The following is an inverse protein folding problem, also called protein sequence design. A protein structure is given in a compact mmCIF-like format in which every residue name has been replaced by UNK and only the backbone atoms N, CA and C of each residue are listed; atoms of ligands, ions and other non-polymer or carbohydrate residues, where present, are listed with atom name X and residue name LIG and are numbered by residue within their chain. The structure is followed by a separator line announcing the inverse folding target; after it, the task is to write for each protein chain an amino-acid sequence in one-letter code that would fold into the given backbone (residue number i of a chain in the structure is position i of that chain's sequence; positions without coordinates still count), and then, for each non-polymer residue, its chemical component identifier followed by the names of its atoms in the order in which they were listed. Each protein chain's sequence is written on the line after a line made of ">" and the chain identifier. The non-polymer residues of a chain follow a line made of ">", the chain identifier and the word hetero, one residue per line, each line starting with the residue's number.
data_IF_556518869809
#
_entry.id   IF_556518869809
#
_cell.length_a   1.000
_cell.length_b   1.000
_cell.length_c   1.000
_cell.angle_alpha   90.00
_cell.angle_beta   90.00
_cell.angle_gamma   90.00
#
_symmetry.space_group_name_H-M   'P 1'
#
loop_
_entity.id
_entity.type
_entity.pdbx_description
1 polymer ?
#
# COMPACT_ATOMS: atom_id res chain seq x y z
N UNK A 1 -21.34 8.38 29.94
CA UNK A 1 -19.71 9.01 29.54
C UNK A 1 -19.18 7.69 29.23
N UNK A 2 -18.98 7.10 28.19
CA UNK A 2 -18.54 5.99 28.04
C UNK A 2 -18.02 5.82 26.41
N UNK A 3 -16.89 5.61 25.80
CA UNK A 3 -16.30 5.80 24.82
C UNK A 3 -16.54 3.85 24.76
N UNK A 4 -16.89 3.60 24.17
CA UNK A 4 -17.42 2.12 23.58
C UNK A 4 -15.88 2.40 22.80
N UNK A 5 -14.91 1.83 22.92
CA UNK A 5 -13.57 1.16 21.84
C UNK A 5 -14.46 0.32 20.93
N UNK A 6 -14.46 0.53 19.52
CA UNK A 6 -14.73 -0.32 18.90
C UNK A 6 -13.06 -0.88 18.21
N UNK A 7 -12.85 -2.02 18.90
CA UNK A 7 -11.85 -2.53 17.99
C UNK A 7 -12.46 -3.01 16.60
N UNK A 8 -11.94 -1.75 15.93
CA UNK A 8 -11.32 -1.99 14.84
C UNK A 8 -10.57 -3.38 14.30
N UNK A 9 -10.72 -4.87 13.98
CA UNK A 9 -9.53 -5.53 13.59
C UNK A 9 -8.70 -4.33 12.35
N UNK A 10 -6.89 -4.57 12.78
CA UNK A 10 -6.76 -4.28 11.45
C UNK A 10 -7.14 -5.00 10.49
N UNK A 11 -7.37 -4.70 9.10
CA UNK A 11 -7.61 -5.30 8.07
C UNK A 11 -6.66 -5.03 7.60
N UNK A 12 -5.85 -5.84 7.37
CA UNK A 12 -4.43 -6.25 6.53
C UNK A 12 -4.50 -4.99 5.44
N UNK A 13 -3.28 -5.07 4.35
CA UNK A 13 -3.07 -4.15 3.50
C UNK A 13 -3.23 -4.77 1.82
N UNK A 14 -3.39 -4.17 1.14
CA UNK A 14 -3.62 -4.67 -0.31
C UNK A 14 -1.65 -4.03 -0.19
N UNK A 15 -1.13 -5.17 -1.05
CA UNK A 15 0.27 -5.07 -1.11
C UNK A 15 0.60 -5.69 -2.85
N UNK A 16 0.64 -4.17 -3.69
CA UNK A 16 1.14 -4.30 -5.03
C UNK A 16 2.70 -4.76 -5.09
N UNK A 17 3.36 -6.04 -5.17
CA UNK A 17 4.69 -5.52 -5.73
C UNK A 17 4.96 -5.68 -7.20
N UNK A 18 5.84 -4.65 -7.79
CA UNK A 18 5.95 -4.20 -8.66
C UNK A 18 7.31 -4.33 -9.62
N UNK A 19 7.72 -5.83 -10.42
CA UNK A 19 9.28 -5.75 -10.11
C UNK A 19 9.62 -5.37 -11.48
N UNK A 20 10.34 -5.01 -11.79
CA UNK A 20 10.98 -4.94 -13.00
C UNK A 20 12.20 -6.30 -13.18
N UNK A 21 11.88 -6.65 -14.68
CA UNK A 21 12.28 -7.96 -15.24
C UNK A 21 13.52 -7.50 -16.61
N UNK A 22 13.92 -6.06 -16.56
CA UNK A 22 14.37 -5.55 -17.87
C UNK A 22 15.75 -6.33 -17.58
N UNK A 23 16.88 -6.15 -18.87
CA UNK A 23 17.61 -6.98 -18.84
C UNK A 23 19.14 -6.60 -17.98
N UNK A 24 18.58 -5.13 -17.55
CA UNK A 24 19.50 -5.02 -16.51
C UNK A 24 19.56 -5.65 -15.29
N UNK A 25 18.32 -6.15 -15.01
CA UNK A 25 18.28 -7.00 -13.58
C UNK A 25 19.04 -8.27 -14.19
N UNK A 26 19.79 -8.91 -14.95
CA UNK A 26 20.56 -9.91 -14.91
C UNK A 26 22.05 -9.44 -14.51
N UNK A 27 22.14 -8.15 -14.59
CA UNK A 27 23.43 -8.13 -13.56
C UNK A 27 23.54 -9.00 -12.57
N UNK A 28 24.74 -8.99 -12.61
CA UNK A 28 25.34 -9.46 -11.67
C UNK A 28 26.47 -9.36 -10.37
N UNK A 29 26.10 -8.15 -9.96
CA UNK A 29 27.06 -7.38 -8.54
C UNK A 29 26.26 -7.59 -7.74
N UNK A 30 24.74 -8.53 -7.95
CA UNK A 30 24.17 -9.47 -6.77
C UNK A 30 24.41 -10.59 -7.07
N UNK A 31 24.72 -11.60 -6.65
CA UNK A 31 24.75 -12.93 -6.55
C UNK A 31 23.64 -13.47 -6.44
N UNK A 32 22.69 -14.59 -7.22
CA UNK A 32 23.59 -14.82 -8.98
C UNK A 32 23.29 -13.69 -9.34
N UNK A 33 22.48 -12.93 -9.70
CA UNK A 33 22.12 -11.81 -9.99
C UNK A 33 20.98 -10.85 -9.67
N UNK A 34 20.68 -9.75 -10.02
CA UNK A 34 19.44 -8.86 -9.70
C UNK A 34 18.38 -9.38 -9.16
N UNK A 35 18.12 -10.16 -10.35
CA UNK A 35 16.05 -10.67 -10.49
C UNK A 35 16.11 -11.78 -9.71
N UNK A 36 17.07 -12.43 -9.89
CA UNK A 36 16.81 -13.85 -8.90
C UNK A 36 17.40 -13.79 -7.54
N UNK A 37 17.82 -13.02 -7.26
CA UNK A 37 17.90 -12.09 -5.49
C UNK A 37 17.06 -11.54 -5.14
N UNK A 38 16.10 -11.03 -5.87
CA UNK A 38 14.80 -9.69 -5.84
C UNK A 38 13.61 -11.43 -5.70
N UNK A 39 13.71 -12.60 -6.43
CA UNK A 39 12.80 -13.74 -6.42
C UNK A 39 12.60 -14.33 -5.38
N UNK A 40 14.40 -14.21 -4.48
CA UNK A 40 14.17 -14.86 -3.49
C UNK A 40 13.95 -14.12 -2.05
N UNK A 41 13.96 -12.57 -2.00
CA UNK A 41 13.53 -11.85 -1.34
C UNK A 41 12.07 -11.81 -1.22
N UNK A 42 11.25 -11.83 -2.57
CA UNK A 42 10.14 -12.17 -2.58
C UNK A 42 9.54 -13.24 -1.83
N UNK A 43 9.86 -14.24 -2.22
CA UNK A 43 9.50 -15.42 -1.67
C UNK A 43 9.46 -15.57 -0.11
N UNK A 44 10.62 -14.81 0.46
CA UNK A 44 10.71 -14.71 2.16
C UNK A 44 9.46 -14.26 2.45
N UNK A 45 8.97 -12.80 1.77
CA UNK A 45 8.27 -12.17 2.24
C UNK A 45 7.08 -12.72 2.31
N UNK A 46 6.53 -13.57 1.65
CA UNK A 46 5.03 -14.15 1.51
C UNK A 46 5.06 -15.25 2.37
N UNK A 47 6.44 -15.57 3.28
CA UNK A 47 5.70 -16.77 3.94
C UNK A 47 6.06 -15.60 5.55
N UNK A 48 6.16 -14.58 5.49
CA UNK A 48 5.69 -13.68 6.41
C UNK A 48 4.44 -13.27 6.63
N UNK A 49 3.60 -12.92 5.98
CA UNK A 49 2.29 -12.40 5.50
C UNK A 49 1.15 -13.24 5.91
N UNK A 50 0.14 -12.97 7.11
CA UNK A 50 -0.59 -13.69 7.58
C UNK A 50 -2.13 -12.97 6.89
N UNK A 51 -2.72 -11.59 6.96
CA UNK A 51 -3.51 -11.10 6.65
C UNK A 51 -3.67 -9.91 5.58
N UNK A 52 -2.36 -10.26 4.76
CA UNK A 52 -2.01 -8.61 4.00
C UNK A 52 -2.84 -9.78 2.49
N UNK A 53 -3.36 -8.76 1.34
CA UNK A 53 -3.86 -9.17 0.46
C UNK A 53 -2.28 -8.90 -0.92
N UNK A 54 -1.77 -9.40 -1.90
CA UNK A 54 -0.98 -9.35 -1.87
C UNK A 54 -0.81 -9.34 -4.05
N UNK A 55 -0.53 -8.69 -4.56
CA UNK A 55 -0.46 -8.74 -6.05
C UNK A 55 0.65 -8.28 -7.04
N UNK A 56 1.24 -9.42 -8.10
CA UNK A 56 1.79 -9.22 -8.67
C UNK A 56 2.30 -8.39 -10.20
N UNK A 57 2.89 -7.34 -10.33
CA UNK A 57 3.24 -6.79 -11.74
C UNK A 57 4.53 -7.04 -12.17
N UNK A 58 5.05 -7.21 -13.46
CA UNK A 58 6.10 -7.55 -13.80
C UNK A 58 6.15 -6.63 -14.79
N UNK A 59 7.62 -5.75 -14.97
CA UNK A 59 7.67 -4.89 -15.87
C UNK A 59 8.50 -4.61 -16.72
N UNK A 60 8.98 -4.15 -18.17
CA UNK A 60 10.66 -3.70 -18.36
C UNK A 60 9.97 -2.58 -19.15
N UNK A 61 9.72 -2.40 -20.36
CA UNK A 61 9.40 -1.42 -21.56
C UNK A 61 7.85 -1.17 -21.73
N UNK A 62 6.94 -2.32 -21.38
CA UNK A 62 5.69 -2.31 -20.81
C UNK A 62 5.36 -3.51 -19.62
N UNK A 63 4.53 -3.00 -18.95
CA UNK A 63 3.88 -4.09 -17.80
C UNK A 63 2.85 -4.72 -17.85
N UNK A 64 2.78 -6.29 -16.64
CA UNK A 64 1.98 -6.88 -17.28
C UNK A 64 1.65 -7.49 -15.75
N UNK A 65 0.61 -7.35 -15.34
CA UNK A 65 -0.19 -7.92 -14.09
C UNK A 65 0.23 -9.55 -13.96
N UNK A 66 1.48 -10.02 -13.91
CA UNK A 66 1.51 -11.60 -13.35
C UNK A 66 0.46 -12.12 -12.10
N UNK A 67 0.13 -11.57 -11.07
CA UNK A 67 -0.67 -11.79 -10.10
C UNK A 67 -1.59 -10.90 -10.14
N UNK A 68 -2.83 -10.77 -9.71
CA UNK A 68 -3.92 -10.32 -9.19
C UNK A 68 -3.86 -10.17 -7.73
N UNK A 69 -4.20 -9.65 -6.92
CA UNK A 69 -3.90 -8.90 -5.23
C UNK A 69 -5.87 -10.40 -5.34
N UNK A 70 -4.93 -11.62 -4.15
CA UNK A 70 -5.16 -12.51 -3.51
C UNK A 70 -4.62 -12.80 -2.30
N UNK A 71 -5.06 -13.45 -1.33
CA UNK A 71 -4.90 -13.75 0.14
C UNK A 71 -4.05 -15.15 -0.49
N UNK A 72 -3.97 -15.87 -1.47
CA UNK A 72 -3.10 -17.03 -1.51
C UNK A 72 -1.89 -16.92 -1.65
N UNK A 73 -0.79 -17.02 -0.51
CA UNK A 73 0.33 -16.92 -0.50
C UNK A 73 0.92 -18.06 -1.50
N UNK A 74 0.52 -19.17 -1.28
CA UNK A 74 1.41 -20.41 -2.04
C UNK A 74 1.01 -20.52 -3.92
N UNK A 75 -0.19 -19.87 -4.23
CA UNK A 75 -0.27 -19.20 -5.34
C UNK A 75 0.79 -18.16 -5.65
N UNK A 76 0.80 -17.22 -4.79
CA UNK A 76 1.99 -16.23 -5.05
C UNK A 76 3.68 -16.29 -5.19
N UNK A 77 4.13 -17.25 -3.99
CA UNK A 77 4.74 -17.87 -4.83
C UNK A 77 5.69 -18.52 -5.18
N UNK A 78 4.63 -19.03 -6.28
CA UNK A 78 5.01 -20.41 -7.35
C UNK A 78 4.62 -19.25 -8.83
N UNK A 79 4.05 -18.01 -8.76
CA UNK A 79 4.46 -16.88 -9.93
C UNK A 79 5.00 -16.45 -9.65
N UNK A 80 5.88 -16.06 -8.54
CA UNK A 80 7.17 -15.05 -7.96
C UNK A 80 8.47 -16.09 -8.36
N UNK A 81 8.29 -16.82 -8.52
CA UNK A 81 9.54 -17.94 -8.98
C UNK A 81 9.68 -18.23 -10.20
N UNK A 82 8.77 -17.66 -11.08
CA UNK A 82 8.47 -17.75 -12.57
C UNK A 82 8.60 -16.36 -13.21
N UNK A 83 9.00 -15.79 -12.38
CA UNK A 83 9.23 -13.96 -13.01
C UNK A 83 10.66 -14.28 -13.71
N UNK A 84 10.62 -13.81 -14.85
CA UNK A 84 11.84 -14.14 -15.79
C UNK A 84 11.98 -12.79 -16.84
N UNK A 85 12.50 -12.31 -17.42
CA UNK A 85 12.44 -11.16 -18.58
C UNK A 85 11.76 -11.42 -19.54
N UNK A 86 11.84 -13.27 -19.91
CA UNK A 86 10.67 -13.21 -21.35
C UNK A 86 9.25 -13.04 -20.68
N UNK A 87 8.79 -13.53 -20.05
CA UNK A 87 7.20 -12.43 -19.41
C UNK A 87 6.88 -11.52 -19.96
N UNK A 88 7.62 -10.56 -20.21
CA UNK A 88 7.45 -9.18 -21.02
C UNK A 88 7.87 -8.88 -22.80
N UNK A 89 7.30 -8.92 -23.22
CA UNK A 89 7.74 -8.58 -24.93
C UNK A 89 8.80 -7.39 -25.69
N UNK A 90 8.56 -6.12 -24.55
CA UNK A 90 9.39 -5.49 -24.67
C UNK A 90 10.29 -4.39 -23.89
N UNK A 91 11.40 -4.91 -24.49
CA UNK A 91 12.83 -4.67 -23.62
C UNK A 91 12.20 -2.59 -23.13
N UNK A 92 13.49 -2.54 -22.04
CA UNK A 92 13.73 -0.97 -21.53
C UNK A 92 13.04 -1.07 -20.26
N UNK A 93 13.25 -0.02 -19.63
CA UNK A 93 12.18 0.17 -18.32
C UNK A 93 11.25 1.17 -18.57
N UNK A 94 9.98 1.04 -18.20
CA UNK A 94 9.03 2.24 -18.08
C UNK A 94 8.03 2.32 -17.01
N UNK A 95 8.83 2.81 -15.60
CA UNK A 95 8.55 2.82 -14.31
C UNK A 95 7.41 3.38 -14.40
N UNK A 96 7.01 4.43 -15.16
CA UNK A 96 5.42 4.86 -14.74
C UNK A 96 4.45 4.13 -15.46
N UNK A 97 4.55 3.65 -16.50
CA UNK A 97 3.95 2.58 -17.26
C UNK A 97 3.42 1.41 -16.07
N UNK A 98 4.62 1.20 -14.95
CA UNK A 98 4.79 -0.03 -14.38
C UNK A 98 3.67 0.73 -13.03
N UNK A 99 3.87 1.68 -13.09
CA UNK A 99 2.64 2.31 -11.67
C UNK A 99 1.85 2.60 -11.68
N UNK A 100 1.36 3.09 -12.72
CA UNK A 100 -0.30 3.00 -13.21
C UNK A 100 -1.15 1.94 -13.54
N UNK A 101 -0.32 1.04 -13.88
CA UNK A 101 -0.80 -0.84 -14.00
C UNK A 101 -0.89 -1.55 -12.73
N UNK A 102 0.16 -0.94 -11.62
CA UNK A 102 -0.15 -1.19 -10.47
C UNK A 102 -1.44 -0.78 -9.52
N UNK A 103 -1.43 0.97 -10.08
CA UNK A 103 -2.73 1.52 -9.66
C UNK A 103 -4.09 0.87 -9.49
N UNK A 104 -4.08 0.66 -11.34
CA UNK A 104 -5.10 -0.26 -11.55
C UNK A 104 -5.52 -1.58 -11.88
N UNK A 105 -4.58 -2.11 -10.97
CA UNK A 105 -4.65 -3.54 -10.95
C UNK A 105 -5.11 -3.83 -8.80
N UNK A 106 -5.37 -2.83 -8.31
CA UNK A 106 -5.96 -2.88 -7.03
C UNK A 106 -7.38 -3.29 -6.82
N UNK A 107 -7.94 -4.06 -6.35
CA UNK A 107 -9.46 -4.07 -6.00
C UNK A 107 -9.81 -2.80 -5.97
N UNK A 108 -11.01 -3.12 -6.79
CA UNK A 108 -11.95 -1.77 -6.83
C UNK A 108 -12.93 -1.54 -5.81
N UNK A 109 -12.84 -2.56 -4.76
CA UNK A 109 -13.91 -2.78 -3.65
C UNK A 109 -13.45 -1.43 -2.77
N UNK A 110 -13.69 -0.47 -2.48
CA UNK A 110 -13.88 1.16 -2.08
C UNK A 110 -14.55 1.13 -0.45
N UNK A 111 -15.45 0.15 -0.64
CA UNK A 111 -15.82 -0.40 1.03
C UNK A 111 -14.79 -0.86 2.14
N UNK A 112 -13.92 -1.26 1.79
CA UNK A 112 -13.13 -1.78 3.09
C UNK A 112 -11.52 -1.48 2.65
N UNK A 113 -11.72 -0.40 3.66
CA UNK A 113 -10.64 0.65 3.71
C UNK A 113 -9.00 -0.08 3.94
N UNK A 114 -9.04 -0.75 3.28
CA UNK A 114 -7.62 -1.37 3.29
C UNK A 114 -6.64 -0.08 2.88
N UNK A 115 -5.33 -0.28 3.60
CA UNK A 115 -4.40 0.59 3.39
C UNK A 115 -3.70 -0.20 1.60
N UNK A 116 -3.64 0.44 0.91
CA UNK A 116 -3.21 0.21 -0.38
C UNK A 116 -1.18 0.86 -0.53
N UNK A 117 -0.96 -0.30 -0.96
CA UNK A 117 0.85 0.26 -0.87
C UNK A 117 1.14 -0.55 -2.40
N UNK A 118 2.02 0.45 -2.61
CA UNK A 118 3.03 0.00 -4.04
C UNK A 118 4.89 -0.66 -3.48
N UNK A 119 5.17 -1.69 -3.51
CA UNK A 119 6.96 -2.14 -3.71
C UNK A 119 6.95 -2.11 -5.09
N UNK A 120 7.95 -1.02 -5.46
CA UNK A 120 8.52 -0.88 -6.70
C UNK A 120 9.99 -1.66 -6.51
N UNK A 121 10.68 -2.48 -7.64
CA UNK A 121 11.86 -3.26 -7.16
C UNK A 121 12.82 -2.79 -8.32
N UNK A 122 13.56 -1.90 -8.76
CA UNK A 122 14.04 -1.58 -10.14
C UNK A 122 15.49 -1.29 -9.48
N UNK A 123 16.28 -1.06 -10.78
CA UNK A 123 17.61 -0.28 -10.90
C UNK A 123 17.53 1.08 -10.93
N UNK A 124 16.63 1.57 -10.83
CA UNK A 124 15.83 3.30 -11.34
C UNK A 124 16.17 3.41 -12.82
N UNK A 125 16.83 2.84 -13.76
CA UNK A 125 17.02 3.48 -14.76
C UNK A 125 15.42 3.63 -15.34
N UNK A 126 15.07 4.58 -15.77
CA UNK A 126 14.05 4.93 -16.92
C UNK A 126 14.31 5.74 -17.74
N UNK A 127 13.61 5.21 -19.28
CA UNK A 127 14.13 5.59 -20.40
C UNK A 127 13.20 6.29 -21.54
N UNK A 128 11.34 6.14 -20.76
CA UNK A 128 10.22 6.74 -22.14
C UNK A 128 9.36 7.57 -21.03
N UNK A 129 8.97 7.70 -19.89
CA UNK A 129 7.95 7.85 -19.28
C UNK A 129 8.13 8.92 -17.78
N UNK A 130 7.24 9.45 -17.52
CA UNK A 130 6.76 10.63 -16.14
C UNK A 130 6.55 9.64 -15.20
N UNK A 131 7.58 9.07 -14.59
CA UNK A 131 6.92 8.56 -13.60
C UNK A 131 7.05 8.72 -11.76
N UNK A 132 7.07 10.26 -12.05
CA UNK A 132 6.65 11.13 -11.13
C UNK A 132 5.37 11.79 -10.86
N UNK A 133 4.95 12.23 -12.26
CA UNK A 133 3.27 12.57 -12.62
C UNK A 133 2.66 11.23 -12.05
N UNK A 134 2.87 10.26 -12.06
CA UNK A 134 2.11 9.09 -12.07
C UNK A 134 2.31 8.69 -10.48
N UNK A 135 3.06 9.23 -9.67
CA UNK A 135 3.19 9.27 -8.42
C UNK A 135 2.93 10.53 -7.49
N UNK A 136 2.83 11.24 -8.10
CA UNK A 136 1.76 12.70 -7.97
C UNK A 136 0.53 12.16 -7.80
N UNK A 137 -0.04 11.10 -8.92
CA UNK A 137 -1.13 10.49 -8.80
C UNK A 137 -1.75 9.04 -7.72
N UNK A 138 -0.80 8.60 -7.83
CA UNK A 138 -1.05 7.12 -6.43
C UNK A 138 -0.73 8.17 -5.21
N UNK A 139 -0.27 9.27 -4.68
CA UNK A 139 -0.56 9.57 -3.95
C UNK A 139 -2.29 10.81 -3.31
N UNK A 140 -2.78 11.60 -4.45
CA UNK A 140 -4.12 11.76 -4.69
C UNK A 140 -5.01 10.92 -4.24
N UNK A 141 -4.79 9.34 -4.85
CA UNK A 141 -5.52 8.44 -4.43
C UNK A 141 -5.44 7.82 -2.98
N UNK A 142 -4.21 8.08 -2.04
CA UNK A 142 -3.92 7.59 -0.90
C UNK A 142 -2.75 6.77 -1.05
N UNK A 143 -2.32 6.17 -2.33
CA UNK A 143 -1.59 4.96 -2.36
C UNK A 143 -0.45 5.23 -2.07
N UNK A 144 0.50 4.77 -1.10
CA UNK A 144 2.14 4.83 -1.01
C UNK A 144 2.98 3.50 -1.73
N UNK A 145 4.12 4.37 -1.98
CA UNK A 145 4.54 3.44 -2.94
C UNK A 145 6.18 3.93 -2.44
N UNK A 146 6.46 2.53 -2.07
CA UNK A 146 8.28 2.31 -1.28
C UNK A 146 9.01 1.70 -2.27
N UNK A 147 10.06 2.48 -2.29
CA UNK A 147 11.48 1.92 -3.83
C UNK A 147 12.28 1.01 -2.97
N UNK A 148 12.49 -0.02 -3.93
CA UNK A 148 14.05 -0.46 -3.38
C UNK A 148 14.89 -0.55 -4.76
N UNK A 149 15.93 0.75 -4.47
CA UNK A 149 16.98 0.56 -5.76
C UNK A 149 17.96 -0.62 -5.22
N UNK A 150 17.85 -1.80 -6.75
CA UNK A 150 18.68 -2.88 -6.58
C UNK A 150 19.94 -2.33 -7.80
N UNK A 151 20.83 -2.60 -7.12
CA UNK A 151 22.46 -2.09 -7.63
C UNK A 151 23.35 -1.13 -6.89
N UNK A 152 24.08 -1.33 -7.91
CA UNK A 152 24.98 -0.42 -7.16
C UNK A 152 25.70 1.04 -7.90
N UNK A 153 25.75 2.18 -7.94
CA UNK A 153 26.34 3.40 -8.74
C UNK A 153 27.31 3.73 -8.92
N UNK A 154 28.23 2.94 -8.72
CA UNK A 154 29.37 2.16 -9.73
C UNK A 154 28.87 1.55 -11.05
N UNK A 155 28.01 1.06 -10.94
CA UNK A 155 27.29 0.27 -12.09
C UNK A 155 28.09 -1.63 -12.13
N UNK A 156 26.99 -2.21 -13.02
CA UNK A 156 27.71 -3.54 -13.01
C UNK A 156 27.54 -3.60 -14.49
N UNK A 157 28.69 -4.21 -15.39
CA UNK A 157 28.51 -5.18 -16.98
C UNK A 157 27.32 -5.82 -17.02
N UNK A 158 26.62 -5.29 -17.89
CA UNK A 158 25.16 -6.53 -18.24
C UNK A 158 25.34 -7.64 -18.90
N UNK A 159 25.22 -8.41 -19.10
CA UNK A 159 25.16 -10.19 -19.48
C UNK A 159 23.84 -10.62 -19.85
N UNK A 160 24.16 -10.81 -20.83
CA UNK A 160 22.92 -12.09 -21.73
C UNK A 160 23.52 -13.16 -21.86
N UNK A 161 23.10 -14.31 -21.56
CA UNK A 161 23.93 -15.67 -21.74
C UNK A 161 25.13 -15.82 -21.90
N UNK A 162 25.59 -14.92 -20.77
CA UNK A 162 26.68 -15.04 -20.16
C UNK A 162 27.72 -13.93 -21.36
N UNK A 163 27.49 -13.65 -22.03
CA UNK A 163 27.80 -12.93 -23.44
C UNK A 163 27.52 -11.40 -23.17
N UNK A 164 28.84 -10.29 -21.95
CA UNK A 164 28.79 -9.04 -22.46
C UNK A 164 28.12 -8.04 -23.00
N UNK A 165 27.24 -7.83 -22.97
CA UNK A 165 26.64 -6.75 -23.91
C UNK A 165 27.47 -5.24 -24.10
N UNK A 166 27.19 -5.01 -25.65
CA UNK A 166 28.04 -4.22 -26.24
C UNK A 166 27.39 -2.94 -27.10
N UNK A 167 27.60 -2.03 -26.89
CA UNK A 167 27.34 -0.75 -27.25
C UNK A 167 27.41 -0.47 -28.73
N UNK A 168 27.28 0.29 -30.12
CA UNK A 168 27.37 0.32 -31.38
C UNK A 168 28.96 0.89 -31.13
N UNK A 169 29.52 1.39 -30.29
CA UNK A 169 30.79 2.13 -30.66
C UNK A 169 31.60 0.73 -29.85
N UNK A 170 31.10 -0.39 -29.46
CA UNK A 170 31.88 -1.77 -29.00
C UNK A 170 32.33 -1.72 -27.51
N UNK A 171 32.00 -0.69 -27.02
CA UNK A 171 31.85 -0.77 -25.46
C UNK A 171 31.06 -1.46 -24.57
N UNK A 172 31.14 -2.08 -23.38
CA UNK A 172 30.54 -2.98 -22.45
C UNK A 172 29.44 -1.91 -21.97
N UNK A 173 27.58 -2.28 -22.25
CA UNK A 173 26.87 -1.67 -21.29
C UNK A 173 27.24 -1.47 -20.05
N UNK A 174 26.66 -1.11 -19.23
CA UNK A 174 27.01 -0.46 -17.39
C UNK A 174 25.77 -0.14 -17.32
N UNK A 175 25.12 -0.82 -16.09
CA UNK A 175 23.69 -0.38 -15.22
C UNK A 175 24.18 0.06 -14.25
N UNK A 176 23.92 1.25 -14.27
CA UNK A 176 23.68 1.89 -12.46
C UNK A 176 22.31 2.33 -11.97
N UNK A 177 22.75 2.22 -10.70
CA UNK A 177 21.44 2.16 -10.15
C UNK A 177 21.17 3.47 -9.72
N UNK A 178 19.94 4.13 -10.23
CA UNK A 178 19.12 5.56 -10.01
C UNK A 178 18.81 6.31 -8.43
N UNK A 179 19.27 6.09 -7.39
CA UNK A 179 18.53 6.44 -6.30
C UNK A 179 17.82 7.44 -6.55
N UNK A 180 18.62 8.86 -6.91
CA UNK A 180 17.49 9.72 -6.95
C UNK A 180 15.82 9.99 -7.33
N UNK A 181 15.55 9.52 -8.37
CA UNK A 181 14.61 9.22 -9.30
C UNK A 181 13.63 7.88 -8.04
N UNK A 182 14.07 7.37 -7.79
CA UNK A 182 13.21 6.25 -6.89
C UNK A 182 13.27 6.72 -5.93
N UNK A 183 13.89 7.64 -4.90
CA UNK A 183 13.89 8.18 -3.38
C UNK A 183 12.79 9.73 -3.38
N UNK A 184 12.74 10.30 -4.67
CA UNK A 184 11.48 10.96 -5.01
C UNK A 184 10.73 10.42 -5.31
N UNK A 185 9.93 9.43 -5.83
CA UNK A 185 9.24 8.64 -6.15
C UNK A 185 8.30 8.23 -4.63
N UNK A 186 8.98 7.86 -3.83
CA UNK A 186 8.79 7.56 -2.50
C UNK A 186 8.55 8.40 -1.42
N UNK A 187 9.28 9.77 -1.93
CA UNK A 187 9.01 11.03 -0.88
C UNK A 187 7.35 11.66 -1.45
N UNK A 188 7.23 11.46 -2.44
CA UNK A 188 5.83 12.10 -2.93
C UNK A 188 4.66 11.23 -2.40
N UNK A 189 4.87 10.23 -2.34
CA UNK A 189 3.37 9.59 -1.44
C UNK A 189 4.02 9.26 -0.10
N UNK A 190 4.91 9.56 0.34
CA UNK A 190 4.84 9.62 1.63
C UNK A 190 5.31 7.97 2.11
N UNK A 191 6.00 6.82 1.12
CA UNK A 191 6.43 6.00 1.75
C UNK A 191 7.62 6.06 1.80
N UNK A 192 8.77 5.24 1.48
CA UNK A 192 10.41 5.07 2.04
C UNK A 192 11.08 4.14 0.86
N UNK A 193 12.49 5.28 0.56
CA UNK A 193 13.24 4.33 -0.33
C UNK A 193 14.30 3.44 0.65
N UNK A 194 14.48 2.72 -0.12
CA UNK A 194 15.73 1.49 0.29
C UNK A 194 17.00 0.93 -0.73
N UNK A 195 17.82 1.09 -0.39
CA UNK A 195 18.72 0.42 -1.09
C UNK A 195 19.01 -0.84 -0.86
N UNK A 196 19.33 -1.71 -1.62
CA UNK A 196 19.63 -3.02 -1.57
C UNK A 196 20.99 -2.73 -1.29
N UNK A 197 21.69 -3.88 -0.32
CA UNK A 197 22.98 -4.11 -0.04
C UNK A 197 22.59 -6.13 -0.48
N UNK A 198 24.18 -6.68 -0.27
CA UNK A 198 24.78 -7.58 -0.52
C UNK A 198 24.16 -8.63 0.44
N UNK A 199 23.81 -7.99 1.57
CA UNK A 199 23.54 -8.94 2.39
C UNK A 199 21.77 -8.79 2.65
N UNK A 200 20.98 -7.97 2.53
CA UNK A 200 19.54 -7.45 2.20
C UNK A 200 19.27 -6.73 0.69
N UNK A 201 18.01 -7.19 0.69
CA UNK A 201 16.90 -6.71 -0.65
C UNK A 201 16.75 -5.34 0.00
N UNK A 202 16.12 -5.40 1.36
CA UNK A 202 15.69 -4.30 2.14
C UNK A 202 13.90 -4.46 2.53
N UNK A 203 13.46 -5.54 1.53
CA UNK A 203 12.20 -6.62 1.88
C UNK A 203 11.42 -6.07 3.04
N UNK A 204 12.53 -6.34 4.18
CA UNK A 204 12.06 -6.83 5.45
C UNK A 204 11.70 -5.28 6.25
N UNK A 205 13.00 -4.63 5.78
CA UNK A 205 12.87 -3.06 6.68
C UNK A 205 11.81 -2.23 5.90
N UNK A 206 11.02 -2.10 4.54
CA UNK A 206 9.77 -1.85 3.81
C UNK A 206 8.72 -2.37 4.74
N UNK A 207 8.73 -4.03 4.92
CA UNK A 207 7.65 -4.30 5.89
C UNK A 207 7.66 -3.92 6.97
N UNK A 208 8.74 -3.92 7.89
CA UNK A 208 8.51 -3.34 9.09
C UNK A 208 8.13 -2.02 8.77
N UNK A 209 8.27 -0.80 8.22
CA UNK A 209 7.96 0.44 8.00
C UNK A 209 6.73 0.29 7.57
N UNK A 210 5.81 -0.54 6.40
CA UNK A 210 4.59 -0.57 6.75
C UNK A 210 3.77 -0.66 7.64
N UNK A 211 3.78 -1.64 8.72
CA UNK A 211 3.22 -2.51 9.75
C UNK A 211 3.24 -1.04 10.86
N UNK A 212 4.59 0.01 10.59
CA UNK A 212 4.91 1.03 12.07
C UNK A 212 3.57 1.60 11.65
N UNK A 213 3.51 2.41 9.80
CA UNK A 213 2.51 3.09 9.80
C UNK A 213 1.33 2.68 9.60
N UNK A 214 0.65 1.68 9.91
CA UNK A 214 -0.53 1.17 9.90
C UNK A 214 -0.82 1.22 11.03
N UNK A 215 0.01 0.49 12.09
CA UNK A 215 -0.57 0.91 13.66
C UNK A 215 -0.54 2.56 13.96
N UNK A 216 0.47 3.44 13.48
CA UNK A 216 0.76 4.84 13.82
C UNK A 216 -1.16 5.48 13.15
N UNK A 217 -1.36 4.73 12.24
CA UNK A 217 -3.13 5.03 11.86
C UNK A 217 -4.12 4.83 12.18
N UNK A 218 -3.92 3.62 12.81
CA UNK A 218 -4.97 3.05 13.38
C UNK A 218 -5.05 3.74 14.74
N UNK A 219 -3.92 4.69 15.56
CA UNK A 219 -4.29 4.73 16.98
C UNK A 219 -4.38 6.00 16.59
N UNK A 220 -4.49 6.75 15.50
CA UNK A 220 -5.01 7.91 15.72
C UNK A 220 -6.45 7.93 15.64
N UNK A 221 -7.65 7.22 14.40
CA UNK A 221 -8.69 6.75 14.31
C UNK A 221 -9.73 6.37 15.64
N UNK A 222 -8.75 5.78 16.64
CA UNK A 222 -9.03 5.19 17.96
C UNK A 222 -10.02 6.76 18.75
N UNK A 223 -9.40 7.67 17.98
CA UNK A 223 -9.72 8.92 19.23
C UNK A 223 -11.03 9.91 18.87
N UNK A 224 -11.84 9.74 17.70
CA UNK A 224 -12.56 10.56 16.51
C UNK A 224 -14.38 9.94 17.18
N UNK A 225 -14.12 8.53 17.37
CA UNK A 225 -15.72 7.98 17.60
C UNK A 225 -16.48 8.01 19.12
N UNK A 226 -16.99 9.66 18.94
CA UNK A 226 -17.15 10.07 20.14
C UNK A 226 -18.63 9.54 20.02
N UNK A 227 -18.99 8.88 21.11
CA UNK A 227 -20.65 7.67 20.93
C UNK A 227 -21.89 9.06 21.30
N UNK A 228 -22.08 10.40 20.63
CA UNK A 228 -23.22 11.19 20.94
C UNK A 228 -24.27 10.74 21.46
N UNK A 229 -24.38 10.48 23.00
CA UNK A 229 -25.68 10.16 23.58
C UNK A 229 -26.71 11.27 24.09
N UNK A 230 -26.40 11.97 23.16
CA UNK A 230 -27.46 13.46 23.49
C UNK A 230 -28.95 12.71 22.72
N UNK A 231 -28.86 11.80 22.38
CA UNK A 231 -30.35 10.81 21.90
C UNK A 231 -31.56 10.61 23.41
N UNK A 232 -30.51 10.50 24.57
CA UNK A 232 -31.21 10.02 25.73
C UNK A 232 -31.71 11.38 26.51
N UNK A 233 -31.01 12.17 26.60
CA UNK A 233 -31.12 13.59 27.12
C UNK A 233 -32.24 14.35 26.05
N UNK A 234 -32.37 14.50 24.92
CA UNK A 234 -33.29 14.53 23.98
C UNK A 234 -34.85 14.07 24.14
N UNK A 235 -34.82 12.78 24.38
CA UNK A 235 -35.90 11.96 24.79
C UNK A 235 -36.28 12.19 26.37
N UNK A 236 -35.29 12.39 27.17
CA UNK A 236 -35.85 12.94 28.43
C UNK A 236 -36.53 14.30 28.87
N UNK A 237 -35.95 14.91 27.62
CA UNK A 237 -36.32 16.69 27.86
C UNK A 237 -37.75 16.35 27.14
N UNK A 238 -38.23 15.29 25.87
CA UNK A 238 -39.17 15.55 25.18
C UNK A 238 -40.24 14.96 25.93
N UNK A 239 -39.80 13.80 26.94
CA UNK A 239 -40.63 13.30 28.12
C UNK A 239 -41.31 14.59 29.04
N UNK A 240 -40.37 14.99 29.87
CA UNK A 240 -40.64 16.53 30.63
C UNK A 240 -41.09 17.61 29.51
N UNK A 241 -41.18 17.56 28.20
CA UNK A 241 -42.52 18.48 27.73
C UNK A 241 -43.35 18.09 27.66
N UNK A 242 -43.59 16.72 27.27
CA UNK A 242 -45.02 15.89 27.28
C UNK A 242 -45.90 16.26 28.62
N UNK A 243 -45.09 16.07 29.73
CA UNK A 243 -45.84 16.16 30.93
C UNK A 243 -45.81 17.48 31.23
N UNK A 244 -45.14 18.53 31.26
CA UNK A 244 -46.01 19.84 31.08
C UNK A 244 -46.71 20.57 29.98
N UNK A 245 -46.70 19.23 29.26
CA UNK A 245 -48.42 19.86 28.39
C UNK A 245 -49.43 19.01 28.86
N UNK A 246 -49.09 18.02 29.79
CA UNK A 246 -50.34 17.35 30.43
C UNK A 246 -50.52 18.12 31.82
N UNK A 247 -49.44 18.52 32.55
CA UNK A 247 -49.82 19.51 33.79
C UNK A 247 -50.26 21.31 33.82
N UNK A 248 -50.12 21.45 32.21
CA UNK A 248 -50.55 22.73 32.30
C UNK A 248 -51.96 23.26 32.70
N UNK A 249 -52.15 23.81 33.57
CA UNK A 249 -53.21 24.81 33.33
C UNK A 249 -54.33 24.84 32.89
N UNK A 250 -55.00 23.88 32.79
CA UNK A 250 -56.56 22.92 32.47
C UNK A 250 -57.10 22.18 33.62
N UNK A 251 -57.54 21.98 34.58
CA UNK A 251 -58.24 20.62 35.34
C UNK A 251 -58.23 19.98 34.20
N UNK A 252 -57.58 19.18 34.38
CA UNK A 252 -57.08 17.52 33.75
C UNK A 252 -58.01 16.74 34.22
N UNK A 253 -58.78 16.22 33.91
CA UNK A 253 -60.54 15.35 34.34
C UNK A 253 -59.72 13.92 35.30
N UNK A 254 -58.74 13.72 34.25
CA UNK A 254 -57.83 12.60 34.32
C UNK A 254 -57.07 12.77 36.16
N UNK A 255 -56.30 13.91 36.48
CA UNK A 255 -55.80 14.57 37.31
C UNK A 255 -56.80 15.56 38.86
N UNK A 256 -58.01 14.88 38.53
CA UNK A 256 -58.94 15.73 39.56
C UNK A 256 -58.94 14.72 40.67
N UNK A 257 -58.54 13.30 40.59
CA UNK A 257 -58.33 12.06 41.24
C UNK A 257 -56.96 12.28 41.97
N UNK A 258 -56.72 13.00 42.04
CA UNK A 258 -54.99 13.12 42.95
C UNK A 258 -55.10 13.82 43.78
N UNK A 259 -56.02 14.98 43.94
CA UNK A 259 -55.82 15.97 45.03
C UNK A 259 -54.52 16.10 45.67
N UNK A 260 -53.36 16.61 44.56
CA UNK A 260 -52.29 17.05 44.95
C UNK A 260 -51.73 18.09 45.39
N UNK A 261 -52.83 19.27 45.03
CA UNK A 261 -53.48 20.79 45.82
C UNK A 261 -54.15 21.25 46.57
N UNK A 262 -54.26 20.60 47.87
CA UNK A 262 -55.17 21.23 48.68
C UNK A 262 -54.79 22.97 49.29
N UNK A 263 -55.50 23.50 48.86
CA UNK A 263 -55.23 24.92 49.49
C UNK A 263 -55.78 24.85 51.00
N UNK A 264 -54.68 25.32 51.62
CA UNK A 264 -55.36 25.54 53.18
C UNK A 264 -56.22 27.11 52.73
#
# INVERSE_FOLDING_TARGET
>A
FGSKLREEKAQGIEMMLTVDVSNSMLAEDFEPNRLERTKYAIGKLFEGLQQDRVGLVVFAGDPKVQLPITSDYRMARAFARRIDPSLVSVQGTAIGKALEQALLAFSGDTEQSHGRVIILITDGENHDDDAIAVAERAAQMGVKIFTIGIGTPEGAPMQIGGEFIKDEAGEMVVSKLNEEMLARIADITGGAYVRSSKQSIGLDEIVKAINEMEQTELSTVRFEEFNEQYQYLLIAALVLLLLEFVVLDRRNPLLAHLNIFREK
#
